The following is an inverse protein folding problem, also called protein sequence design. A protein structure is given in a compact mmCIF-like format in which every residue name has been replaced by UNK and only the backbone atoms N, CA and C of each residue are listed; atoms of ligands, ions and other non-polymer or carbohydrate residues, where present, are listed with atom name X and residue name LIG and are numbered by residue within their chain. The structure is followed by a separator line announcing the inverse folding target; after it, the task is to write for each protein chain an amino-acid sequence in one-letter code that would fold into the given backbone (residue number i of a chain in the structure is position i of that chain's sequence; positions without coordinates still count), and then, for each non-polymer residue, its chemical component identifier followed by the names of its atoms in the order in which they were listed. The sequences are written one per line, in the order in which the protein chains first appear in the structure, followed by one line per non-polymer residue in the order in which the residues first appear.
data_IF_863394736727
#
_entry.id   IF_863394736727
#
_cell.length_a   1.000
_cell.length_b   1.000
_cell.length_c   1.000
_cell.angle_alpha   90.00
_cell.angle_beta   90.00
_cell.angle_gamma   90.00
#
_symmetry.space_group_name_H-M   'P 1'
#
loop_
_entity.id
_entity.type
_entity.pdbx_description
1 polymer ?
#
# COMPACT_ATOMS: atom_id res chain seq x y z
N UNK A 1 11.46 2.12 -1.75
CA UNK A 1 9.89 1.81 -0.74
C UNK A 1 9.57 0.70 -1.19
N UNK A 2 8.99 -0.42 -0.24
CA UNK A 2 8.64 -1.67 -0.58
C UNK A 2 6.80 -1.36 -0.15
N UNK A 3 5.87 -1.52 -0.97
CA UNK A 3 4.41 -1.73 -0.65
C UNK A 3 3.68 -2.85 -0.64
N UNK A 4 3.22 -3.58 -0.12
CA UNK A 4 2.61 -4.91 -0.19
C UNK A 4 0.89 -4.87 -0.47
N UNK A 5 0.10 -5.23 -0.99
CA UNK A 5 -1.54 -5.16 -0.98
C UNK A 5 -1.69 -6.32 -0.52
N UNK A 6 -2.65 -6.90 0.49
CA UNK A 6 -3.22 -7.66 0.86
C UNK A 6 -4.74 -8.09 0.61
N UNK A 7 -5.06 -8.37 0.17
CA UNK A 7 -6.43 -8.62 -0.44
C UNK A 7 -7.21 -10.14 -0.07
N UNK A 8 -8.90 -9.79 -0.41
CA UNK A 8 -9.54 -11.14 -0.32
C UNK A 8 -8.90 -12.22 -1.89
N UNK A 9 -8.54 -11.07 -2.93
CA UNK A 9 -8.06 -12.29 -4.66
C UNK A 9 -6.81 -12.00 -3.86
N UNK A 10 -5.68 -12.06 -3.29
CA UNK A 10 -5.08 -12.68 -3.27
C UNK A 10 -3.64 -11.32 -2.28
N UNK A 11 -2.30 -11.69 -2.47
CA UNK A 11 -1.58 -10.55 -1.81
C UNK A 11 -0.73 -10.37 -3.56
N UNK A 12 -0.02 -8.77 -3.01
CA UNK A 12 0.39 -8.43 -4.23
C UNK A 12 1.60 -7.12 -3.89
N UNK A 13 2.55 -7.42 -4.48
CA UNK A 13 3.79 -6.53 -3.66
C UNK A 13 4.16 -5.63 -4.87
N UNK A 14 5.02 -4.17 -4.69
CA UNK A 14 5.10 -3.89 -5.62
C UNK A 14 5.93 -2.82 -4.85
N UNK A 15 7.28 -2.23 -5.51
CA UNK A 15 8.12 -1.41 -5.34
C UNK A 15 7.79 0.51 -5.40
N UNK A 16 7.89 0.91 -4.99
CA UNK A 16 7.07 2.62 -4.97
C UNK A 16 8.78 3.13 -6.06
N UNK A 17 7.89 4.06 -6.89
CA UNK A 17 8.85 4.75 -7.43
C UNK A 17 10.01 5.77 -6.68
N UNK A 18 11.01 6.41 -7.55
CA UNK A 18 12.12 7.69 -6.80
C UNK A 18 11.32 8.49 -5.87
N UNK A 19 10.01 9.29 -6.62
CA UNK A 19 8.75 10.33 -6.06
C UNK A 19 8.14 9.70 -4.89
N UNK A 20 7.88 8.19 -5.12
CA UNK A 20 7.00 7.62 -3.54
C UNK A 20 5.59 7.04 -4.07
N UNK A 21 5.63 7.42 -5.15
CA UNK A 21 4.57 7.36 -6.06
C UNK A 21 4.58 5.08 -6.45
N UNK A 22 3.18 4.58 -5.80
CA UNK A 22 3.01 3.10 -6.73
C UNK A 22 1.36 2.88 -7.13
N UNK A 23 1.20 2.18 -7.90
CA UNK A 23 0.45 2.07 -7.97
C UNK A 23 -0.41 0.26 -8.37
N UNK A 24 -1.53 -0.15 -7.93
CA UNK A 24 -1.66 -1.44 -8.30
C UNK A 24 -3.27 -1.42 -9.32
N UNK A 25 -2.92 -2.03 -10.20
CA UNK A 25 -3.97 -2.04 -11.43
C UNK A 25 -4.96 -3.33 -11.58
N UNK A 26 -6.01 -3.81 -11.97
CA UNK A 26 -6.35 -5.09 -12.10
C UNK A 26 -6.87 -5.60 -10.67
N UNK A 27 -7.29 -5.01 -9.77
CA UNK A 27 -7.90 -5.07 -8.47
C UNK A 27 -9.24 -5.04 -8.59
N UNK A 28 -10.02 -6.48 -7.57
CA UNK A 28 -10.94 -6.12 -7.86
C UNK A 28 -11.88 -5.38 -6.75
N UNK A 29 -12.68 -5.29 -7.18
CA UNK A 29 -13.42 -4.14 -5.90
C UNK A 29 -13.78 -5.31 -4.67
N UNK A 30 -13.32 -4.51 -3.21
CA UNK A 30 -13.30 -4.94 -2.00
C UNK A 30 -12.79 -4.22 -0.91
N UNK A 31 -12.41 -5.22 0.38
CA UNK A 31 -11.75 -4.15 1.22
C UNK A 31 -10.26 -4.95 0.68
N UNK A 32 -9.20 -4.03 0.82
CA UNK A 32 -7.73 -4.48 1.41
C UNK A 32 -7.03 -3.84 2.26
N UNK A 33 -5.99 -4.64 2.89
CA UNK A 33 -4.90 -4.34 3.26
C UNK A 33 -3.75 -3.54 2.73
N UNK A 34 -3.15 -2.66 3.40
CA UNK A 34 -2.20 -2.32 2.23
C UNK A 34 -1.01 -1.86 3.25
N UNK A 35 0.44 -2.74 3.42
CA UNK A 35 1.54 -2.66 4.26
C UNK A 35 2.47 -1.87 3.16
N UNK A 36 3.37 -0.51 3.72
CA UNK A 36 4.24 0.26 3.47
C UNK A 36 5.27 -0.10 4.31
N UNK A 37 6.53 -0.39 3.58
CA UNK A 37 7.90 -0.72 4.49
C UNK A 37 8.86 -0.16 3.80
N UNK A 38 10.35 0.44 4.91
CA UNK A 38 10.80 1.62 4.23
C UNK A 38 12.03 1.11 5.15
N UNK A 39 13.60 0.49 4.60
CA UNK A 39 14.78 0.35 5.02
C UNK A 39 14.89 1.65 5.69
N UNK A 40 15.15 1.75 7.43
CA UNK A 40 15.54 3.18 8.13
C UNK A 40 13.79 3.68 8.70
N UNK A 41 12.28 3.05 8.67
CA UNK A 41 11.46 3.79 8.54
C UNK A 41 10.35 2.78 9.34
N UNK A 42 9.62 3.07 10.33
CA UNK A 42 8.72 2.13 11.04
C UNK A 42 7.69 1.76 9.69
N UNK A 43 7.60 0.30 9.78
CA UNK A 43 6.40 0.04 8.32
C UNK A 43 4.96 0.68 9.05
N UNK A 44 4.01 0.95 8.01
CA UNK A 44 2.66 1.41 8.10
C UNK A 44 2.02 0.22 7.72
N UNK A 45 1.02 -0.35 8.12
CA UNK A 45 -0.74 -1.00 7.57
C UNK A 45 -1.15 -0.22 7.80
N UNK A 46 -2.13 -0.10 7.21
CA UNK A 46 -3.44 0.48 6.68
C UNK A 46 -4.50 -0.50 6.15
N UNK A 47 -5.39 -0.78 6.97
CA UNK A 47 -6.76 -1.93 6.92
C UNK A 47 -7.71 -1.63 6.07
N UNK A 48 -8.45 -2.14 5.85
CA UNK A 48 -9.73 -1.64 5.76
C UNK A 48 -10.09 -0.71 4.35
N UNK A 49 -8.95 -0.60 3.33
CA UNK A 49 -8.84 0.04 2.38
C UNK A 49 -10.43 -0.52 0.87
N UNK A 50 -11.22 0.23 1.41
CA UNK A 50 -12.40 -0.61 0.56
C UNK A 50 -11.53 0.22 -1.33
N UNK A 51 -11.80 -0.96 -2.06
CA UNK A 51 -11.27 -0.44 -3.56
C UNK A 51 -12.54 -0.54 -4.55
N UNK A 52 -13.13 0.29 -5.14
CA UNK A 52 -14.29 0.37 -6.01
C UNK A 52 -14.20 0.22 -7.32
N UNK A 53 -14.53 -0.65 -8.36
CA UNK A 53 -14.27 -0.72 -9.68
C UNK A 53 -14.37 0.92 -10.52
N UNK A 54 -12.89 1.00 -11.03
CA UNK A 54 -13.00 2.35 -11.90
C UNK A 54 -13.00 3.69 -10.73
N UNK A 55 -12.45 3.63 -8.94
CA UNK A 55 -11.71 4.11 -8.36
C UNK A 55 -10.83 3.96 -8.06
N UNK A 56 -9.94 5.38 -7.58
CA UNK A 56 -8.66 5.05 -7.26
C UNK A 56 -8.73 5.16 -5.91
N UNK A 57 -8.30 4.26 -4.89
CA UNK A 57 -8.26 4.17 -3.41
C UNK A 57 -6.90 4.57 -3.41
N UNK A 58 -7.13 6.53 -3.21
CA UNK A 58 -5.57 6.78 -2.64
C UNK A 58 -5.64 6.50 -1.37
N UNK A 59 -4.37 6.07 -0.94
CA UNK A 59 -3.62 5.63 0.43
C UNK A 59 -2.24 6.22 1.01
N UNK A 60 -2.59 7.14 1.61
CA UNK A 60 -1.23 7.83 1.86
C UNK A 60 -0.62 7.64 3.39
N UNK A 61 0.34 7.11 2.85
CA UNK A 61 1.51 6.81 4.19
C UNK A 61 2.57 7.55 4.28
N UNK A 62 2.05 8.03 5.78
CA UNK A 62 3.30 9.01 6.69
C UNK A 62 4.24 8.30 7.20
N UNK A 63 5.22 7.82 6.64
CA UNK A 63 6.18 6.76 7.42
C UNK A 63 6.95 7.89 8.08
N UNK A 64 6.77 7.59 9.51
CA UNK A 64 8.04 8.42 10.48
C UNK A 64 9.07 7.35 10.61
N UNK A 65 10.35 8.21 10.27
CA UNK A 65 11.14 7.80 10.45
C UNK A 65 11.81 7.31 11.69
N UNK A 66 12.20 5.84 12.10
CA UNK A 66 12.36 5.17 12.85
C UNK A 66 13.78 5.35 13.61
N UNK A 67 13.66 6.46 14.11
CA UNK A 67 14.98 6.83 15.02
C UNK A 67 15.87 5.24 15.19
N UNK A 68 16.92 5.48 15.19
CA UNK A 68 17.88 3.95 15.37
C UNK A 68 17.76 4.55 17.10
#
# INVERSE_FOLDING_TARGET
MSVTLTGKTGTRNTTTGADGSYRFAGLDPGSYDVRAEVTGFRPLKRENVSVALGKTSAVDFALKVGGM
#
